data_IF_899528932369
#
_entry.id   IF_899528932369
#
_cell.length_a   1.000
_cell.length_b   1.000
_cell.length_c   1.000
_cell.angle_alpha   90.00
_cell.angle_beta   90.00
_cell.angle_gamma   90.00
#
_symmetry.space_group_name_H-M   'P 1'
#
loop_
_entity.id
_entity.type
_entity.pdbx_description
1 polymer ?
#
# COMPACT_ATOMS: atom_id res chain seq x y z
N UNK A 1 0.08 16.46 13.16
CA UNK A 1 -0.08 15.53 12.16
C UNK A 1 -0.32 13.89 12.54
N UNK A 2 -1.45 13.35 11.75
CA UNK A 2 -1.98 11.96 12.35
C UNK A 2 -1.24 11.00 11.11
N UNK A 3 -0.40 11.35 9.92
CA UNK A 3 0.92 10.40 9.65
C UNK A 3 0.57 11.51 7.85
N UNK A 4 1.65 10.16 7.24
CA UNK A 4 2.03 10.88 6.14
C UNK A 4 2.00 9.47 5.23
N UNK A 5 2.02 9.76 3.78
CA UNK A 5 1.62 8.54 2.63
C UNK A 5 2.44 9.52 1.75
N UNK A 6 3.53 8.70 0.94
CA UNK A 6 4.01 9.29 -0.31
C UNK A 6 4.59 8.10 -1.16
N UNK A 7 4.41 8.71 -2.42
CA UNK A 7 4.61 8.10 -3.60
C UNK A 7 5.61 8.13 -4.21
N UNK A 8 6.82 7.24 -3.71
CA UNK A 8 8.23 7.66 -4.82
C UNK A 8 8.80 6.50 -5.36
N UNK A 9 9.64 6.67 -6.26
CA UNK A 9 10.21 6.00 -6.98
C UNK A 9 9.71 5.41 -8.27
N UNK A 10 8.87 6.48 -8.81
CA UNK A 10 8.23 6.42 -10.27
C UNK A 10 8.55 5.91 -11.21
N UNK A 11 8.80 5.07 -11.82
CA UNK A 11 8.73 5.05 -13.43
C UNK A 11 7.68 4.72 -14.21
N UNK A 12 7.57 6.32 -15.30
CA UNK A 12 6.88 6.40 -16.42
C UNK A 12 7.22 5.42 -17.51
N UNK A 13 7.87 4.60 -18.10
CA UNK A 13 8.23 3.88 -18.86
C UNK A 13 7.35 2.64 -19.44
N UNK A 14 7.78 1.14 -19.59
CA UNK A 14 6.99 0.29 -19.99
C UNK A 14 6.74 -0.25 -18.56
N UNK A 15 7.25 0.26 -17.44
CA UNK A 15 6.97 -0.46 -16.02
C UNK A 15 5.58 0.16 -15.74
N UNK A 16 5.58 1.51 -15.54
CA UNK A 16 4.96 2.20 -15.04
C UNK A 16 4.43 1.82 -13.44
N UNK A 17 5.62 1.96 -12.50
CA UNK A 17 5.17 1.71 -11.15
C UNK A 17 5.47 2.66 -10.48
N UNK A 18 5.28 2.43 -8.97
CA UNK A 18 5.75 3.26 -8.06
C UNK A 18 5.74 2.63 -6.47
N UNK A 19 6.31 3.11 -5.81
CA UNK A 19 6.93 3.07 -4.20
C UNK A 19 5.94 3.64 -2.99
N UNK A 20 5.38 3.03 -2.32
CA UNK A 20 4.65 3.56 -1.41
C UNK A 20 5.43 3.57 -0.09
N UNK A 21 5.18 4.64 0.20
CA UNK A 21 6.04 4.90 1.85
C UNK A 21 4.85 5.13 3.02
N UNK A 22 4.84 5.16 4.40
CA UNK A 22 4.04 5.32 4.89
C UNK A 22 3.91 5.26 6.51
N UNK A 23 3.37 6.62 7.45
CA UNK A 23 3.86 6.11 8.83
C UNK A 23 2.54 6.87 9.35
N UNK A 24 1.77 6.12 10.30
CA UNK A 24 1.14 6.91 11.41
C UNK A 24 1.49 7.02 12.37
N UNK A 25 1.11 8.17 13.11
CA UNK A 25 1.57 8.64 14.33
C UNK A 25 0.91 7.55 15.68
N UNK A 26 1.70 6.82 16.36
CA UNK A 26 1.23 5.83 17.16
C UNK A 26 -0.42 6.06 17.82
N UNK A 27 -0.59 7.34 18.64
CA UNK A 27 -1.95 7.32 18.55
C UNK A 27 -2.83 7.07 18.32
N UNK A 28 -2.88 7.26 16.52
CA UNK A 28 -3.89 7.54 16.03
C UNK A 28 -3.74 5.96 15.16
N UNK A 29 -2.95 5.00 15.17
CA UNK A 29 -2.68 3.69 14.93
C UNK A 29 -4.13 3.08 14.84
N UNK A 30 -4.27 2.08 14.08
CA UNK A 30 -5.86 1.05 14.83
C UNK A 30 -6.74 1.54 14.11
N UNK A 31 -6.73 3.17 13.87
CA UNK A 31 -8.33 3.89 13.11
C UNK A 31 -8.22 3.80 11.70
N UNK A 32 -7.89 3.42 10.83
CA UNK A 32 -8.41 2.77 9.54
C UNK A 32 -7.49 3.73 8.80
N UNK A 33 -6.83 4.56 9.37
CA UNK A 33 -5.84 6.03 8.65
C UNK A 33 -5.03 5.49 7.64
N UNK A 34 -4.18 4.48 7.58
CA UNK A 34 -3.58 3.72 6.88
C UNK A 34 -3.89 2.97 5.35
N UNK A 35 -4.78 2.30 5.45
CA UNK A 35 -5.18 1.56 5.02
C UNK A 35 -6.01 2.86 3.79
N UNK A 36 -6.89 3.13 4.61
CA UNK A 36 -7.87 4.47 3.62
C UNK A 36 -7.03 5.26 3.07
N UNK A 37 -5.64 6.23 3.04
CA UNK A 37 -4.89 6.42 3.06
C UNK A 37 -3.90 6.01 1.51
N UNK A 38 -3.87 4.48 1.49
CA UNK A 38 -3.13 3.67 0.54
C UNK A 38 -3.93 3.54 -0.53
N UNK A 39 -4.87 3.48 -0.29
CA UNK A 39 -6.15 3.14 -0.95
C UNK A 39 -6.64 4.23 -1.77
N UNK A 40 -6.73 5.56 -1.11
CA UNK A 40 -7.04 6.98 -1.62
C UNK A 40 -6.02 7.27 -2.73
N UNK A 41 -4.55 6.36 -2.39
CA UNK A 41 -3.98 7.25 -3.47
C UNK A 41 -3.50 6.17 -4.83
N UNK A 42 -3.50 5.13 -4.24
CA UNK A 42 -3.86 4.29 -5.52
C UNK A 42 -4.72 4.25 -6.19
N UNK A 43 -6.10 4.86 -6.31
CA UNK A 43 -7.10 4.97 -7.18
C UNK A 43 -6.42 6.45 -7.83
N UNK A 44 -5.89 7.39 -6.93
CA UNK A 44 -5.62 8.63 -7.77
C UNK A 44 -4.51 7.88 -8.67
N UNK A 45 -3.39 7.28 -8.46
CA UNK A 45 -2.38 6.99 -9.11
C UNK A 45 -2.88 6.28 -10.39
N UNK A 46 -3.63 5.18 -9.98
CA UNK A 46 -3.84 4.41 -11.65
C UNK A 46 -5.71 4.95 -12.48
N UNK A 47 -5.91 5.52 -11.83
CA UNK A 47 -7.15 5.96 -12.30
C UNK A 47 -7.54 7.44 -12.88
N UNK A 48 -7.26 8.13 -11.81
CA UNK A 48 -7.19 9.44 -12.03
C UNK A 48 -6.69 10.22 -13.04
N UNK A 49 -7.64 10.73 -13.94
CA UNK A 49 -6.80 11.54 -14.99
C UNK A 49 -5.69 12.85 -14.90
N UNK A 50 -5.86 13.56 -13.28
CA UNK A 50 -4.38 14.32 -13.36
C UNK A 50 -3.34 13.48 -12.39
N UNK A 51 -3.48 11.98 -11.82
CA UNK A 51 -2.66 11.25 -11.75
C UNK A 51 -1.50 10.98 -12.79
N UNK A 52 -0.53 9.69 -12.32
CA UNK A 52 0.24 9.65 -13.10
C UNK A 52 0.35 8.06 -14.19
N UNK A 53 -0.88 7.93 -13.72
CA UNK A 53 -1.57 6.19 -14.11
C UNK A 53 -0.80 5.44 -14.23
N UNK A 54 -0.20 4.96 -13.11
CA UNK A 54 0.76 4.01 -12.99
C UNK A 54 -0.17 2.31 -13.02
N UNK A 55 1.07 1.37 -13.13
CA UNK A 55 -0.21 0.17 -13.83
C UNK A 55 0.35 -0.99 -13.20
N UNK A 56 1.68 -0.43 -11.68
CA UNK A 56 1.67 -1.31 -10.33
C UNK A 56 2.07 -0.37 -9.61
N UNK A 57 2.04 -0.10 -8.03
CA UNK A 57 2.05 0.47 -6.73
C UNK A 57 2.73 -0.84 -5.93
N UNK A 58 4.31 -0.77 -5.06
CA UNK A 58 4.70 -1.34 -5.04
C UNK A 58 4.77 -1.00 -2.95
N UNK A 59 4.52 -2.23 -1.83
CA UNK A 59 4.53 -1.81 -0.37
C UNK A 59 5.98 -2.63 -0.24
N UNK A 60 6.41 -2.05 0.17
CA UNK A 60 7.74 -2.79 0.56
C UNK A 60 7.97 -3.06 2.28
N UNK A 61 8.07 -4.18 3.35
CA UNK A 61 7.86 -3.72 4.59
C UNK A 61 9.24 -4.79 5.26
N UNK A 62 9.55 -4.41 6.21
CA UNK A 62 10.09 -5.33 7.02
C UNK A 62 9.57 -6.44 7.87
N UNK A 63 9.98 -7.31 7.78
CA UNK A 63 9.36 -8.54 8.26
C UNK A 63 8.78 -8.75 9.37
N UNK A 64 9.52 -7.99 10.57
CA UNK A 64 8.73 -7.86 11.84
C UNK A 64 7.60 -6.53 11.44
N UNK A 65 7.28 -6.02 10.68
CA UNK A 65 6.60 -5.01 10.66
C UNK A 65 4.91 -5.73 10.63
N UNK A 66 4.40 -5.83 11.62
CA UNK A 66 2.74 -6.78 11.67
C UNK A 66 1.98 -5.49 11.07
N UNK A 67 1.74 -4.53 11.71
CA UNK A 67 1.64 -2.92 11.65
C UNK A 67 1.27 -2.99 9.90
N UNK A 68 2.08 -3.21 9.34
CA UNK A 68 1.84 -2.74 7.95
C UNK A 68 1.74 -3.71 7.13
N UNK A 69 2.24 -4.93 7.80
CA UNK A 69 1.04 -6.09 6.52
C UNK A 69 -0.05 -6.47 6.74
N UNK A 70 -0.75 -5.49 7.51
CA UNK A 70 -1.57 -5.82 8.05
C UNK A 70 -2.35 -5.12 7.15
N UNK A 71 -2.25 -3.64 6.74
CA UNK A 71 -2.25 -2.72 6.28
C UNK A 71 -2.08 -3.33 4.56
N UNK A 72 -1.32 -3.74 4.28
CA UNK A 72 -1.15 -4.17 2.95
C UNK A 72 -2.37 -5.32 2.53
N UNK A 73 -2.59 -6.01 3.28
CA UNK A 73 -3.84 -7.43 3.21
C UNK A 73 -5.32 -6.27 3.25
N UNK A 74 -5.37 -5.78 4.12
CA UNK A 74 -6.85 -4.60 4.18
C UNK A 74 -7.00 -4.28 2.60
N UNK A 75 -5.98 -3.79 2.02
CA UNK A 75 -6.32 -3.05 1.04
C UNK A 75 -6.25 -3.94 -0.51
N UNK A 76 -5.96 -5.12 -0.30
CA UNK A 76 -5.85 -5.84 -1.19
C UNK A 76 -4.87 -6.44 -1.59
N UNK A 77 -3.57 -5.83 -0.67
CA UNK A 77 -2.90 -6.42 -2.08
C UNK A 77 -1.80 -7.78 -2.38
N UNK A 78 -1.29 -8.02 -3.57
CA UNK A 78 -0.89 -9.14 -3.28
C UNK A 78 0.84 -9.35 -3.03
N UNK A 79 0.82 -10.50 -2.23
CA UNK A 79 2.17 -10.87 -1.49
C UNK A 79 3.17 -10.91 -2.70
N UNK A 80 4.37 -10.77 -2.75
CA UNK A 80 5.38 -11.30 -3.79
C UNK A 80 6.90 -11.75 -3.58
N UNK A 81 6.75 -12.18 -2.24
CA UNK A 81 7.51 -12.64 -1.67
C UNK A 81 8.77 -11.60 -0.78
N UNK A 82 10.07 -12.16 -0.43
CA UNK A 82 10.63 -11.27 -0.01
C UNK A 82 11.95 -10.63 -0.66
N UNK A 83 12.28 -9.66 -0.95
CA UNK A 83 13.56 -9.17 -1.65
C UNK A 83 14.79 -8.85 -0.65
N UNK A 84 15.99 -9.58 -0.43
CA UNK A 84 16.93 -10.25 0.16
C UNK A 84 17.42 -8.46 -0.05
N UNK A 85 17.91 -7.77 1.19
CA UNK A 85 18.70 -6.47 1.17
C UNK A 85 18.50 -5.22 0.40
N UNK A 86 16.99 -5.37 0.42
CA UNK A 86 16.28 -3.95 -0.44
C UNK A 86 16.57 -2.90 0.05
N UNK A 87 16.31 -2.24 0.98
CA UNK A 87 16.90 -0.98 1.46
C UNK A 87 17.49 -1.07 2.65
N UNK A 88 18.35 0.01 2.54
CA UNK A 88 19.17 0.61 4.11
C UNK A 88 18.07 1.42 5.29
N UNK A 89 18.41 0.33 6.07
CA UNK A 89 17.59 0.99 7.34
C UNK A 89 18.63 0.80 8.65
N UNK A 90 18.43 2.03 9.47
CA UNK A 90 18.79 2.09 10.77
C UNK A 90 20.50 1.40 10.48
N UNK A 91 20.91 1.62 9.94
CA UNK A 91 22.78 1.20 9.60
C UNK A 91 22.49 -0.26 9.04
N UNK A 92 22.09 -1.05 8.45
CA UNK A 92 22.29 -2.31 8.02
C UNK A 92 21.28 -2.13 6.48
N UNK A 93 21.60 -2.91 5.61
CA UNK A 93 20.81 -3.43 4.41
C UNK A 93 19.99 -4.24 4.89
N UNK A 94 18.14 -4.22 5.02
CA UNK A 94 17.62 -5.36 5.40
C UNK A 94 16.94 -6.21 4.37
N UNK A 95 16.32 -6.93 4.31
CA UNK A 95 15.28 -7.66 3.73
C UNK A 95 14.10 -7.42 3.96
N UNK A 96 13.14 -7.42 2.61
CA UNK A 96 12.10 -6.22 2.42
C UNK A 96 10.71 -7.60 1.87
N UNK A 97 9.93 -7.70 2.81
CA UNK A 97 8.49 -8.23 2.20
C UNK A 97 7.93 -7.31 1.23
N UNK A 98 7.81 -7.82 0.00
CA UNK A 98 7.03 -7.01 -0.91
C UNK A 98 4.93 -7.75 -1.46
N UNK A 99 4.72 -6.21 -1.11
CA UNK A 99 3.41 -6.50 -1.79
C UNK A 99 3.32 -5.55 -3.19
N UNK A 100 2.23 -5.84 -3.60
CA UNK A 100 1.73 -5.07 -4.95
C UNK A 100 0.32 -4.85 -5.02
N UNK A 101 0.13 -3.54 -6.13
CA UNK A 101 -1.31 -3.39 -6.17
C UNK A 101 -1.18 -3.36 -8.12
N UNK A 102 -2.38 -3.59 -8.39
CA UNK A 102 -2.16 -3.66 -9.75
C UNK A 102 -3.36 -2.35 -10.67
N UNK A 103 -3.21 -1.83 -11.24
CA UNK A 103 -4.59 -0.89 -12.24
C UNK A 103 -5.28 -2.07 -12.47
N UNK A 104 -5.61 -3.23 -12.81
CA UNK A 104 -6.14 -4.01 -13.83
C UNK A 104 -7.50 -4.65 -11.75
N UNK A 105 -6.74 -4.40 -10.91
CA UNK A 105 -7.76 -4.74 -9.66
C UNK A 105 -8.22 -3.83 -9.27
N UNK A 106 -8.34 -2.28 -9.98
CA UNK A 106 -9.45 -1.47 -9.25
C UNK A 106 -10.68 -1.53 -9.28
N UNK A 107 -11.08 -1.88 -10.18
CA UNK A 107 -12.90 -2.34 -10.52
C UNK A 107 -13.06 -0.82 -9.53
N UNK A 108 -14.20 -0.70 -8.79
CA UNK A 108 -14.91 0.52 -8.87
C UNK A 108 -14.37 1.67 -7.92
N UNK A 109 -12.80 0.92 -7.73
CA UNK A 109 -12.04 1.86 -7.13
C UNK A 109 -11.22 1.14 -5.67
N UNK A 110 -10.32 1.00 -5.29
CA UNK A 110 -9.92 0.74 -4.08
C UNK A 110 -10.63 0.82 -2.56
N UNK A 111 -10.51 2.51 -2.64
CA UNK A 111 -11.08 3.15 -1.67
C UNK A 111 -12.71 2.27 -1.75
N UNK A 112 -13.34 2.26 -2.63
CA UNK A 112 -14.92 1.73 -2.49
C UNK A 112 -15.19 0.25 -1.82
N UNK A 113 -13.91 -0.75 -2.50
CA UNK A 113 -13.77 -2.27 -2.08
C UNK A 113 -13.55 -2.05 -0.30
N UNK A 114 -12.33 -1.54 0.01
CA UNK A 114 -12.16 -0.78 1.65
C UNK A 114 -13.18 -0.90 2.35
N UNK A 115 -14.28 0.21 1.81
CA UNK A 115 -15.52 0.18 2.61
C UNK A 115 -16.10 -0.46 2.58
N UNK A 116 -16.85 -1.18 1.22
CA UNK A 116 -17.68 -2.49 1.39
C UNK A 116 -16.92 -3.53 2.39
N UNK A 117 -15.81 -3.78 2.62
CA UNK A 117 -15.26 -4.74 2.77
C UNK A 117 -15.28 -4.45 4.53
N UNK A 118 -15.36 -3.51 4.93
CA UNK A 118 -15.43 -2.70 6.42
C UNK A 118 -16.96 -3.10 6.74
N UNK A 119 -18.45 -3.07 6.26
CA UNK A 119 -19.14 -2.91 5.87
C UNK A 119 -19.81 -4.23 5.96
N UNK A 120 -18.89 -5.29 5.73
CA UNK A 120 -19.13 -7.04 6.38
C UNK A 120 -19.23 -7.27 7.70
N UNK A 121 -19.67 -8.65 7.60
CA UNK A 121 -19.27 -9.22 9.25
C UNK A 121 -18.17 -9.03 9.48
N UNK A 122 -17.82 -9.63 10.44
CA UNK A 122 -16.13 -9.47 10.37
C UNK A 122 -16.27 -10.99 10.29
N UNK A 123 -16.43 -12.15 10.31
CA UNK A 123 -16.17 -13.59 9.67
C UNK A 123 -15.94 -13.61 8.26
N UNK A 124 -16.79 -12.19 7.45
CA UNK A 124 -16.32 -12.64 6.02
C UNK A 124 -15.62 -11.61 5.39
N UNK A 125 -14.97 -10.64 6.30
CA UNK A 125 -13.93 -10.22 6.19
C UNK A 125 -12.36 -10.77 5.95
N UNK A 126 -12.25 -11.73 7.03
CA UNK A 126 -11.27 -12.26 6.97
C UNK A 126 -10.09 -12.60 6.06
#
# INVERSE_FOLDING_TARGET
IVGQISLGAIDLGSMRTGVIGYWVDQRYAGHGFAPMAVALLADWAFCDPTGPRLHRMEIALLPENERSRRVACKVGCHYEGVRPRYMFVNGQWRDHETYSLFAEDAGDGFIHRLIARHAMPESVQS
#
